data_IF_977584281916
#
_entry.id   IF_977584281916
#
_cell.length_a   1.000
_cell.length_b   1.000
_cell.length_c   1.000
_cell.angle_alpha   90.00
_cell.angle_beta   90.00
_cell.angle_gamma   90.00
#
_symmetry.space_group_name_H-M   'P 1'
#
loop_
_entity.id
_entity.type
_entity.pdbx_description
1 polymer ?
#
# COMPACT_ATOMS: atom_id res chain seq x y z
N UNK A 1 -2.21 10.45 -2.16
CA UNK A 1 -2.56 8.79 -1.92
C UNK A 1 -2.94 8.63 -2.95
N UNK A 2 -3.06 7.14 -4.19
CA UNK A 2 -3.68 7.20 -5.36
C UNK A 2 -4.86 7.94 -5.84
N UNK A 3 -5.65 8.42 -6.17
CA UNK A 3 -7.03 8.75 -6.98
C UNK A 3 -6.91 8.15 -8.21
N UNK A 4 -8.42 7.48 -8.52
CA UNK A 4 -8.62 6.62 -9.63
C UNK A 4 -9.64 7.97 -10.34
N UNK A 5 -8.98 8.16 -10.85
CA UNK A 5 -9.76 9.33 -12.47
C UNK A 5 -10.68 9.26 -13.12
N UNK A 6 -11.57 7.96 -13.08
CA UNK A 6 -12.15 7.32 -13.65
C UNK A 6 -11.44 6.27 -14.97
N UNK A 7 -10.68 5.68 -14.45
CA UNK A 7 -9.46 4.67 -15.55
C UNK A 7 -10.23 3.33 -15.56
N UNK A 8 -10.30 2.49 -16.81
CA UNK A 8 -10.88 2.06 -17.01
C UNK A 8 -9.62 0.89 -17.25
N UNK A 9 -9.00 0.82 -17.19
CA UNK A 9 -7.69 0.03 -16.83
C UNK A 9 -6.31 0.61 -16.42
N UNK A 10 -5.51 -0.20 -15.68
CA UNK A 10 -3.83 -0.02 -15.68
C UNK A 10 -3.20 0.66 -16.66
N UNK A 11 -3.70 0.59 -17.65
CA UNK A 11 -2.99 1.06 -18.65
C UNK A 11 -3.15 2.35 -19.17
N UNK A 12 -4.59 2.48 -19.27
CA UNK A 12 -5.40 4.08 -19.13
C UNK A 12 -4.56 4.89 -17.87
N UNK A 13 -4.41 4.10 -16.72
CA UNK A 13 -3.80 5.17 -15.91
C UNK A 13 -2.16 5.11 -16.16
N UNK A 14 -1.75 4.47 -16.76
CA UNK A 14 -0.51 4.56 -16.84
C UNK A 14 -0.11 5.54 -18.38
N UNK A 15 -1.09 5.47 -19.23
CA UNK A 15 -1.22 6.76 -20.21
C UNK A 15 -1.35 8.15 -19.79
N UNK A 16 -1.88 8.62 -18.44
CA UNK A 16 -1.74 9.66 -17.89
C UNK A 16 -0.48 10.12 -17.02
N UNK A 17 0.38 9.50 -17.30
CA UNK A 17 1.72 9.37 -16.68
C UNK A 17 2.86 10.15 -17.84
N UNK A 18 3.85 10.50 -17.47
CA UNK A 18 4.66 11.17 -18.53
C UNK A 18 5.44 9.65 -18.80
N UNK A 19 6.24 9.79 -20.05
CA UNK A 19 6.12 9.21 -20.83
C UNK A 19 7.36 8.40 -20.33
N UNK A 20 8.21 8.80 -19.73
CA UNK A 20 9.20 7.81 -18.76
C UNK A 20 9.42 7.34 -17.72
N UNK A 21 8.18 8.23 -17.03
CA UNK A 21 7.77 7.23 -15.44
C UNK A 21 6.81 6.17 -16.25
N UNK A 22 5.67 6.36 -17.10
CA UNK A 22 5.22 4.97 -17.77
C UNK A 22 6.35 3.46 -18.37
N UNK A 23 7.40 3.97 -18.90
CA UNK A 23 8.41 2.89 -19.18
C UNK A 23 8.85 2.64 -17.96
N UNK A 24 9.50 3.33 -16.82
CA UNK A 24 9.77 2.37 -15.72
C UNK A 24 9.17 1.39 -14.98
N UNK A 25 7.89 2.35 -14.43
CA UNK A 25 6.78 1.29 -13.84
C UNK A 25 6.84 -0.09 -14.96
N UNK A 26 6.65 0.05 -15.95
CA UNK A 26 6.44 -1.13 -16.92
C UNK A 26 7.42 -2.15 -16.79
N UNK A 27 8.96 -1.18 -17.01
CA UNK A 27 10.45 -2.18 -16.60
C UNK A 27 10.15 -2.93 -15.24
N UNK A 28 9.50 -2.08 -14.08
CA UNK A 28 9.70 -2.29 -12.74
C UNK A 28 8.46 -3.58 -12.44
N UNK A 29 7.22 -3.73 -13.21
CA UNK A 29 6.26 -5.09 -13.20
C UNK A 29 6.98 -5.88 -13.80
N UNK A 30 7.67 -5.79 -14.94
CA UNK A 30 8.51 -7.12 -15.85
C UNK A 30 9.95 -7.55 -14.78
N UNK A 31 10.34 -6.50 -14.19
CA UNK A 31 11.65 -7.34 -13.62
C UNK A 31 11.23 -7.88 -12.31
N UNK A 32 9.58 -7.50 -11.84
CA UNK A 32 9.26 -8.30 -10.39
C UNK A 32 8.62 -9.63 -10.36
N UNK A 33 8.07 -9.68 -12.10
CA UNK A 33 7.69 -11.70 -12.42
C UNK A 33 8.17 -11.76 -13.39
N UNK A 34 9.33 -12.52 -13.09
CA UNK A 34 10.60 -13.42 -14.26
C UNK A 34 9.44 -14.63 -14.00
N UNK A 35 10.45 -15.62 -14.96
CA UNK A 35 9.62 -16.65 -15.51
C UNK A 35 9.65 -17.66 -14.08
N UNK A 36 7.86 -17.86 -13.45
CA UNK A 36 7.43 -19.16 -12.86
C UNK A 36 6.59 -18.39 -11.52
N UNK A 37 6.87 -16.81 -11.81
CA UNK A 37 6.43 -16.00 -10.61
C UNK A 37 5.17 -15.66 -10.97
N UNK A 38 3.90 -15.88 -10.28
CA UNK A 38 2.41 -15.53 -10.78
C UNK A 38 2.10 -15.03 -9.14
N UNK A 39 1.23 -13.39 -9.84
CA UNK A 39 0.35 -12.85 -8.87
C UNK A 39 -0.79 -13.26 -8.66
N UNK A 40 -1.75 -13.27 -7.56
CA UNK A 40 -3.16 -14.02 -7.07
C UNK A 40 -3.57 -12.75 -6.37
N UNK A 41 -4.87 -11.84 -6.50
CA UNK A 41 -5.65 -11.17 -5.61
C UNK A 41 -6.54 -12.66 -4.65
N UNK A 42 -6.56 -12.45 -3.20
CA UNK A 42 -7.53 -13.57 -2.82
C UNK A 42 -8.30 -12.59 -1.59
N UNK A 43 -9.63 -13.21 -1.66
CA UNK A 43 -10.41 -12.69 -0.51
C UNK A 43 -11.47 -13.44 -0.10
N UNK A 44 -12.40 -13.08 0.82
CA UNK A 44 -12.91 -14.13 1.21
C UNK A 44 -12.85 -15.20 1.35
N UNK A 45 -13.35 -16.41 0.89
CA UNK A 45 -13.45 -17.97 1.12
C UNK A 45 -11.94 -18.31 0.63
N UNK A 46 -11.37 -17.42 -0.14
CA UNK A 46 -10.13 -17.77 -0.91
C UNK A 46 -8.87 -17.67 0.63
N UNK A 47 -9.15 -16.57 1.46
CA UNK A 47 -8.52 -16.32 2.83
C UNK A 47 -8.95 -17.47 3.78
N UNK A 48 -8.41 -18.96 3.28
CA UNK A 48 -8.00 -20.08 4.02
C UNK A 48 -6.67 -20.11 5.25
N UNK A 49 -6.51 -21.19 6.32
CA UNK A 49 -6.04 -20.81 7.12
C UNK A 49 -4.77 -20.97 6.64
N UNK A 50 -4.34 -21.91 5.41
CA UNK A 50 -2.90 -22.03 5.16
C UNK A 50 -2.88 -20.71 4.17
N UNK A 51 -3.40 -19.93 3.40
CA UNK A 51 -2.82 -18.46 3.23
C UNK A 51 -2.43 -17.93 4.42
N UNK A 52 -3.22 -17.39 5.82
CA UNK A 52 -2.89 -16.96 6.48
C UNK A 52 -1.51 -17.49 6.97
N UNK A 53 -1.17 -18.63 7.52
CA UNK A 53 0.42 -19.27 7.52
C UNK A 53 1.12 -18.96 6.69
N UNK A 54 0.86 -18.77 5.49
CA UNK A 54 1.59 -18.77 4.22
C UNK A 54 1.92 -16.88 4.97
N UNK A 55 1.04 -16.19 4.90
CA UNK A 55 1.05 -14.93 5.08
C UNK A 55 1.59 -14.27 6.96
N UNK A 56 1.61 -14.92 7.70
CA UNK A 56 2.19 -14.21 8.73
C UNK A 56 3.98 -14.99 8.66
N UNK A 57 4.03 -16.26 8.13
CA UNK A 57 5.84 -16.27 7.75
C UNK A 57 6.00 -15.34 7.37
N UNK A 58 5.63 -14.88 6.40
CA UNK A 58 5.93 -13.24 5.46
C UNK A 58 6.27 -12.54 6.46
N UNK A 59 4.88 -12.11 7.04
CA UNK A 59 5.43 -10.99 8.61
C UNK A 59 6.36 -11.21 9.29
N UNK A 60 6.44 -12.33 9.79
CA UNK A 60 7.48 -12.47 10.42
C UNK A 60 9.12 -12.46 10.10
N UNK A 61 9.39 -12.67 8.73
CA UNK A 61 10.65 -12.44 8.00
C UNK A 61 10.83 -11.76 7.62
N UNK A 62 10.11 -10.47 7.65
CA UNK A 62 10.36 -9.04 7.30
C UNK A 62 10.05 -8.32 8.37
N UNK A 63 9.42 -8.30 9.61
CA UNK A 63 9.85 -8.17 10.81
C UNK A 63 11.07 -8.04 11.52
N UNK A 64 11.37 -9.31 11.49
CA UNK A 64 12.87 -9.57 12.34
C UNK A 64 13.63 -9.09 11.80
N UNK A 65 13.51 -8.31 10.02
CA UNK A 65 15.13 -7.63 9.60
C UNK A 65 15.47 -6.58 9.59
N UNK A 66 13.71 -5.72 9.66
CA UNK A 66 14.19 -4.09 8.77
C UNK A 66 13.10 -2.96 9.80
N UNK A 67 12.01 -3.48 10.91
CA UNK A 67 11.23 -2.81 11.54
C UNK A 67 10.60 -3.85 12.66
N UNK A 68 11.23 -3.65 14.30
CA UNK A 68 10.61 -3.67 15.57
C UNK A 68 10.49 -5.16 15.94
N UNK A 69 9.78 -5.74 16.69
CA UNK A 69 9.38 -6.65 17.03
C UNK A 69 8.21 -7.34 16.59
N UNK A 70 8.10 -8.15 16.03
CA UNK A 70 6.05 -8.21 15.35
C UNK A 70 5.67 -8.43 16.86
N UNK A 71 4.31 -7.69 16.31
CA UNK A 71 3.39 -7.09 17.26
C UNK A 71 2.11 -7.93 16.98
N UNK A 72 1.45 -8.07 15.68
CA UNK A 72 0.81 -9.11 15.56
C UNK A 72 1.26 -10.84 15.29
N UNK A 73 0.43 -11.36 16.12
CA UNK A 73 0.33 -13.07 16.26
C UNK A 73 -0.49 -13.66 15.31
N UNK A 74 -0.49 -14.75 15.19
CA UNK A 74 -0.98 -15.42 13.69
C UNK A 74 -2.40 -15.49 14.48
N UNK A 75 -2.50 -15.65 15.40
CA UNK A 75 -4.16 -15.81 16.08
C UNK A 75 -5.30 -14.28 15.42
N UNK A 76 -4.29 -13.29 15.69
CA UNK A 76 -5.36 -12.01 14.54
C UNK A 76 -5.45 -12.16 13.24
N UNK A 77 -4.78 -12.90 12.63
CA UNK A 77 -5.00 -13.18 11.25
C UNK A 77 -6.21 -13.99 10.89
N UNK A 78 -6.30 -15.01 12.21
CA UNK A 78 -7.51 -16.17 11.89
C UNK A 78 -8.45 -15.44 12.39
N UNK A 79 -8.71 -14.48 13.24
CA UNK A 79 -10.08 -13.45 13.41
C UNK A 79 -10.18 -12.87 12.73
N UNK A 80 -9.57 -11.87 11.88
CA UNK A 80 -9.84 -10.90 11.33
C UNK A 80 -10.22 -11.66 9.64
N UNK A 81 -9.78 -12.75 9.82
CA UNK A 81 -10.81 -13.63 8.28
C UNK A 81 -11.58 -14.23 8.55
N UNK A 82 -11.85 -14.38 9.58
CA UNK A 82 -13.53 -15.04 10.52
C UNK A 82 -14.18 -13.89 10.40
N UNK A 83 -13.92 -12.56 10.59
CA UNK A 83 -14.79 -11.30 10.82
C UNK A 83 -14.90 -10.46 9.79
N UNK A 84 -14.10 -10.48 9.21
CA UNK A 84 -14.00 -9.32 7.82
C UNK A 84 -13.56 -9.77 6.34
N UNK A 85 -13.16 -11.15 6.35
CA UNK A 85 -13.05 -11.83 4.68
C UNK A 85 -13.22 -11.16 3.81
N UNK A 86 -14.45 -10.40 3.44
CA UNK A 86 -14.60 -10.00 2.74
C UNK A 86 -14.65 -8.58 2.05
N UNK A 87 -13.92 -8.19 3.33
CA UNK A 87 -13.20 -6.79 3.40
C UNK A 87 -12.05 -6.34 3.20
N UNK A 88 -11.08 -7.71 3.03
CA UNK A 88 -9.60 -8.02 2.78
C UNK A 88 -9.41 -8.64 1.49
N UNK A 89 -8.38 -7.93 0.66
CA UNK A 89 -7.33 -8.23 -0.17
C UNK A 89 -6.16 -8.57 0.58
N UNK A 90 -5.74 -9.70 -0.03
CA UNK A 90 -4.25 -10.27 -0.06
C UNK A 90 -3.83 -10.65 -1.56
N UNK A 91 -2.83 -9.40 -2.05
CA UNK A 91 -1.89 -9.72 -3.25
C UNK A 91 -1.01 -10.54 -2.63
N UNK A 92 -0.51 -11.44 -3.22
CA UNK A 92 0.19 -12.87 -3.09
C UNK A 92 0.81 -13.11 -3.54
N UNK A 93 2.22 -13.52 -3.87
CA UNK A 93 3.27 -13.90 -5.41
C UNK A 93 3.15 -15.48 -5.03
N UNK A 94 3.36 -16.05 -5.63
CA UNK A 94 3.79 -17.49 -6.11
C UNK A 94 5.01 -17.83 -6.69
N UNK A 95 6.00 -18.32 -6.40
CA UNK A 95 6.94 -18.42 -7.52
C UNK A 95 7.06 -20.63 -7.32
N UNK A 96 7.19 -21.45 -8.70
CA UNK A 96 6.73 -22.64 -9.09
C UNK A 96 5.42 -23.39 -7.48
N UNK A 97 4.48 -22.81 -7.76
CA UNK A 97 3.32 -23.23 -6.68
C UNK A 97 3.31 -22.91 -4.92
N UNK A 98 4.36 -22.33 -4.86
CA UNK A 98 4.68 -22.06 -3.25
C UNK A 98 4.95 -20.67 -3.32
N UNK A 99 3.75 -20.09 -2.17
CA UNK A 99 3.71 -18.78 -1.54
C UNK A 99 5.38 -18.22 -1.39
N UNK A 100 5.41 -17.14 -1.91
CA UNK A 100 7.03 -16.23 -1.92
C UNK A 100 6.63 -14.68 -1.12
N UNK A 101 5.68 -13.92 -0.89
CA UNK A 101 5.50 -12.88 -0.83
C UNK A 101 4.14 -12.16 -0.05
N UNK A 102 3.52 -11.15 0.35
CA UNK A 102 2.34 -11.10 -0.03
C UNK A 102 2.32 -9.62 0.96
N UNK A 103 0.96 -8.78 0.52
CA UNK A 103 0.49 -7.64 1.08
C UNK A 103 -0.68 -7.66 1.52
N UNK A 104 -0.73 -7.16 2.62
CA UNK A 104 -2.35 -6.97 3.32
C UNK A 104 -3.27 -5.89 3.04
N UNK A 105 -4.12 -5.62 2.43
CA UNK A 105 -4.98 -4.50 2.23
C UNK A 105 -6.61 -4.64 2.72
N UNK A 106 -6.75 -3.57 3.41
CA UNK A 106 -8.30 -3.68 3.80
C UNK A 106 -9.27 -2.74 2.82
N UNK A 107 -10.79 -3.57 2.52
CA UNK A 107 -11.07 -2.66 1.27
C UNK A 107 -12.32 -1.81 2.53
N UNK A 108 -12.42 -0.80 2.60
CA UNK A 108 -13.44 0.18 3.00
C UNK A 108 -14.31 0.39 1.78
N UNK A 109 -15.17 1.65 1.93
CA UNK A 109 -16.38 1.88 1.02
C UNK A 109 -16.03 1.97 -0.68
N UNK A 110 -15.02 2.71 -0.34
CA UNK A 110 -14.76 3.10 -1.80
C UNK A 110 -13.06 3.56 -2.01
N UNK A 111 -12.54 3.38 -0.81
CA UNK A 111 -10.85 3.16 -0.73
C UNK A 111 -10.30 1.84 -0.12
N UNK A 112 -9.25 1.60 -1.11
CA UNK A 112 -8.00 0.48 -0.40
C UNK A 112 -7.20 0.74 0.68
N UNK A 113 -7.13 0.24 1.85
CA UNK A 113 -5.96 0.35 2.56
C UNK A 113 -5.19 -0.16 2.81
N UNK A 114 -3.84 -0.52 2.03
CA UNK A 114 -2.58 -0.98 2.50
C UNK A 114 -2.31 -0.89 3.72
N UNK A 115 -1.66 -1.62 4.41
CA UNK A 115 -1.33 -1.97 5.80
C UNK A 115 0.34 -2.65 6.25
N UNK A 116 0.82 -3.94 5.32
CA UNK A 116 2.04 -4.06 5.83
C UNK A 116 2.14 -5.18 4.40
N UNK A 117 3.48 -5.53 4.25
CA UNK A 117 3.71 -6.48 3.37
C UNK A 117 4.97 -7.71 4.12
N UNK A 118 5.03 -8.55 3.30
CA UNK A 118 6.23 -9.20 3.77
C UNK A 118 7.11 -10.19 2.56
N UNK A 119 7.94 -11.03 2.94
CA UNK A 119 8.36 -11.81 1.68
C UNK A 119 9.45 -12.83 2.60
N UNK A 120 9.45 -14.12 2.05
CA UNK A 120 10.74 -15.12 2.53
C UNK A 120 11.54 -15.28 1.08
N UNK A 121 11.01 -14.80 0.14
CA UNK A 121 12.51 -14.54 -1.03
C UNK A 121 12.07 -13.22 -1.62
N UNK A 122 13.53 -12.88 -2.13
CA UNK A 122 14.00 -11.20 -2.34
C UNK A 122 13.89 -11.54 -3.88
N UNK A 123 12.77 -10.42 -4.65
CA UNK A 123 12.99 -10.28 -6.06
C UNK A 123 13.14 -8.90 -6.16
N UNK A 124 13.72 -8.06 -7.30
CA UNK A 124 13.80 -6.73 -7.69
C UNK A 124 12.15 -6.73 -7.67
N UNK A 125 12.02 -5.25 -7.27
CA UNK A 125 10.97 -4.73 -7.31
C UNK A 125 9.18 -5.55 -6.85
N UNK A 126 9.44 -6.55 -6.57
CA UNK A 126 7.99 -7.06 -6.09
C UNK A 126 7.41 -6.40 -5.13
N UNK A 127 8.12 -5.67 -3.40
CA UNK A 127 7.52 -4.80 -3.06
C UNK A 127 6.50 -3.93 -3.76
N UNK A 128 7.14 -3.28 -4.87
CA UNK A 128 6.37 -2.09 -5.52
C UNK A 128 4.62 -3.01 -6.65
N UNK A 129 5.45 -4.13 -6.58
CA UNK A 129 4.53 -5.06 -7.53
C UNK A 129 3.06 -5.40 -6.78
N UNK A 130 3.46 -5.59 -5.42
CA UNK A 130 2.13 -6.19 -4.70
C UNK A 130 1.57 -5.08 -3.43
N UNK A 131 2.42 -4.28 -3.54
CA UNK A 131 2.06 -3.12 -2.81
C UNK A 131 1.58 -1.92 -3.46
N UNK A 132 1.82 -1.71 -4.31
CA UNK A 132 1.29 -0.73 -5.38
C UNK A 132 0.51 -0.29 -6.39
N UNK A 133 1.39 -1.75 -7.08
CA UNK A 133 0.73 -1.60 -9.00
C UNK A 133 -0.85 -2.66 -8.85
N UNK A 134 -0.46 -3.73 -7.99
CA UNK A 134 -1.60 -4.47 -8.08
C UNK A 134 -2.99 -3.63 -7.24
N UNK A 135 -2.10 -3.11 -5.70
CA UNK A 135 -3.42 -2.09 -5.57
C UNK A 135 -4.22 -1.46 -6.28
N UNK A 136 -3.65 -0.26 -6.84
CA UNK A 136 -4.01 0.55 -8.61
C UNK A 136 -4.97 -0.39 -9.32
N UNK A 137 -4.19 -1.24 -9.48
CA UNK A 137 -5.33 -2.55 -10.94
C UNK A 137 -6.15 -2.98 -10.02
N UNK A 138 -6.08 -3.30 -8.41
CA UNK A 138 -7.62 -3.97 -7.83
C UNK A 138 -8.43 -2.66 -7.81
N UNK A 139 -8.01 -1.53 -7.56
CA UNK A 139 -9.59 -0.51 -7.40
C UNK A 139 -9.52 -0.30 -8.75
N UNK A 140 -8.86 0.15 -9.57
CA UNK A 140 -9.36 -0.04 -10.99
C UNK A 140 -10.73 -1.02 -11.59
N UNK A 141 -10.42 -2.01 -11.50
CA UNK A 141 -11.04 -3.11 -11.90
C UNK A 141 -12.34 -2.98 -10.77
N UNK A 142 -12.36 -2.61 -9.52
CA UNK A 142 -13.41 -2.69 -8.57
C UNK A 142 -13.55 -1.44 -8.29
N UNK A 143 -13.70 -0.29 -8.90
CA UNK A 143 -14.33 0.83 -9.41
C UNK A 143 -13.69 1.58 -7.65
N UNK A 144 -12.88 1.08 -6.87
CA UNK A 144 -12.43 1.98 -6.02
C UNK A 144 -11.82 3.43 -6.45
N UNK A 145 -12.47 4.56 -5.77
CA UNK A 145 -12.13 5.87 -5.79
C UNK A 145 -10.94 5.85 -5.27
N UNK A 146 -9.79 5.48 -4.14
CA UNK A 146 -8.55 5.59 -3.97
C UNK A 146 -7.96 4.28 -3.63
N UNK A 147 -6.80 4.28 -3.62
CA UNK A 147 -5.75 3.56 -2.69
C UNK A 147 -4.58 4.03 -1.59
N UNK A 148 -5.16 3.96 -0.74
CA UNK A 148 -3.81 4.64 0.27
C UNK A 148 -2.78 3.35 0.76
N UNK A 149 -1.40 3.39 0.50
CA UNK A 149 -0.59 2.59 0.36
C UNK A 149 0.35 2.85 1.73
N UNK A 150 -0.24 3.55 2.97
CA UNK A 150 0.22 3.50 4.53
C UNK A 150 1.21 4.89 4.26
N UNK A 151 2.19 4.98 5.37
CA UNK A 151 2.97 6.46 5.44
C UNK A 151 3.82 6.05 4.90
N UNK A 152 4.43 7.53 4.36
CA UNK A 152 5.86 7.73 4.15
C UNK A 152 6.78 6.80 3.01
N UNK A 153 7.51 7.70 2.72
CA UNK A 153 8.14 7.00 1.16
C UNK A 153 8.02 7.77 -0.08
N UNK A 154 9.40 9.02 -0.35
CA UNK A 154 9.20 9.45 -1.82
C UNK A 154 9.26 8.86 -3.36
N UNK A 155 9.38 7.38 -2.87
CA UNK A 155 9.11 6.79 -3.86
C UNK A 155 7.53 6.17 -4.67
N UNK A 156 6.86 6.42 -3.33
CA UNK A 156 5.50 6.44 -3.58
C UNK A 156 5.23 7.64 -5.34
N UNK A 157 5.53 8.77 -5.01
CA UNK A 157 5.29 9.92 -5.78
C UNK A 157 5.14 9.36 -7.20
N UNK A 158 6.63 8.78 -7.64
CA UNK A 158 6.58 8.22 -8.64
C UNK A 158 5.93 7.43 -8.99
N UNK A 159 5.16 6.71 -8.77
CA UNK A 159 4.44 5.32 -8.72
C UNK A 159 2.73 5.82 -8.97
N UNK A 160 2.55 7.17 -8.49
CA UNK A 160 1.29 7.71 -9.14
C UNK A 160 0.59 7.73 -7.83
N UNK A 161 1.11 8.20 -6.66
CA UNK A 161 1.00 8.53 -5.41
C UNK A 161 0.90 9.45 -4.45
N UNK A 162 0.04 10.70 -5.15
CA UNK A 162 0.42 12.05 -4.91
C UNK A 162 0.71 12.16 -3.13
N UNK A 163 1.26 13.11 -2.54
CA UNK A 163 1.42 13.42 -1.18
C UNK A 163 -0.05 13.98 -0.78
N UNK A 164 -0.66 13.80 0.47
CA UNK A 164 -2.11 14.03 0.72
C UNK A 164 -2.14 14.72 2.22
N UNK A 165 -2.62 15.30 2.87
CA UNK A 165 -2.82 16.05 3.96
C UNK A 165 -3.80 14.94 4.50
N UNK A 166 -3.25 14.17 5.57
CA UNK A 166 -4.42 13.78 6.82
C UNK A 166 -4.18 14.04 8.38
N UNK A 167 -5.43 14.11 8.48
CA UNK A 167 -6.26 14.26 10.01
C UNK A 167 -6.56 13.49 10.67
N UNK A 168 -6.00 14.09 12.23
CA UNK A 168 -6.19 13.04 13.06
C UNK A 168 -7.07 14.25 14.20
N UNK A 169 -7.57 13.70 14.79
CA UNK A 169 -9.06 14.24 16.03
C UNK A 169 -8.34 13.61 16.93
N UNK A 170 -7.99 14.58 18.08
CA UNK A 170 -7.63 14.77 19.74
C UNK A 170 -8.51 14.87 20.86
N UNK A 171 -8.91 13.85 21.99
CA UNK A 171 -9.41 15.43 23.06
C UNK A 171 -8.67 14.95 23.90
N UNK A 172 -7.75 15.59 24.38
CA UNK A 172 -6.75 16.25 25.39
C UNK A 172 -7.03 16.69 26.61
N UNK A 173 -7.23 15.83 27.67
CA UNK A 173 -8.31 15.94 28.85
C UNK A 173 -7.38 17.11 29.61
N UNK A 174 -5.95 16.92 29.43
CA UNK A 174 -5.15 17.65 30.22
C UNK A 174 -5.35 19.47 29.78
N UNK A 175 -5.45 20.41 30.26
CA UNK A 175 -5.00 21.64 29.66
C UNK A 175 -3.83 22.47 29.31
N UNK A 176 -2.26 21.61 30.36
CA UNK A 176 -1.08 21.85 30.07
C UNK A 176 -0.99 21.57 28.72
N UNK A 177 -1.27 19.89 28.46
CA UNK A 177 -0.44 19.08 28.05
C UNK A 177 -1.16 19.75 26.91
N UNK A 178 -2.84 20.10 26.60
CA UNK A 178 -3.62 20.40 25.15
C UNK A 178 -3.05 21.72 24.55
N UNK A 179 -2.38 22.74 25.06
CA UNK A 179 -1.71 23.89 25.49
C UNK A 179 -0.21 23.72 24.34
N UNK A 180 0.19 23.32 25.07
CA UNK A 180 1.63 22.45 24.74
C UNK A 180 1.10 22.03 22.92
N UNK A 181 0.45 20.91 23.17
CA UNK A 181 0.33 20.08 21.55
C UNK A 181 -0.24 21.56 20.74
N UNK A 182 -1.07 22.50 21.23
CA UNK A 182 -1.41 23.60 20.01
C UNK A 182 -0.62 24.25 19.45
N UNK A 183 0.39 24.36 20.60
CA UNK A 183 1.42 25.45 20.47
C UNK A 183 2.68 24.96 19.59
N UNK A 184 2.66 23.51 19.25
CA UNK A 184 3.64 22.90 18.77
C UNK A 184 2.66 22.80 17.57
N UNK A 185 1.54 22.73 17.06
CA UNK A 185 0.53 22.28 15.69
C UNK A 185 0.82 23.60 15.19
N UNK A 186 0.94 24.88 15.62
CA UNK A 186 0.93 25.75 14.86
C UNK A 186 2.36 25.97 13.76
N UNK A 187 3.97 25.58 14.25
CA UNK A 187 4.96 25.23 13.19
C UNK A 187 4.57 24.27 12.71
N UNK A 188 4.20 22.98 13.31
CA UNK A 188 4.09 21.71 12.29
C UNK A 188 3.51 21.78 11.22
N UNK A 189 1.83 22.59 11.09
CA UNK A 189 1.16 22.95 10.44
C UNK A 189 1.77 23.67 8.83
N UNK A 190 2.89 24.92 9.41
CA UNK A 190 3.63 25.92 7.98
C UNK A 190 4.50 24.76 7.47
N UNK A 191 5.19 23.49 8.09
CA UNK A 191 6.27 22.49 8.03
C UNK A 191 5.74 21.62 6.89
N UNK A 192 5.05 20.76 7.49
CA UNK A 192 3.53 19.78 6.66
C UNK A 192 3.21 20.50 5.55
N UNK A 193 2.59 21.37 5.30
CA UNK A 193 2.21 22.32 4.19
C UNK A 193 3.05 22.76 3.29
N UNK A 194 4.27 23.18 3.62
CA UNK A 194 5.29 23.74 2.64
C UNK A 194 6.13 22.29 1.96
N UNK A 195 6.37 20.87 3.34
CA UNK A 195 6.49 19.58 2.63
C UNK A 195 6.19 19.07 1.62
N UNK A 196 4.63 19.06 1.85
CA UNK A 196 3.39 18.54 0.54
C UNK A 196 3.70 19.27 -0.28
N UNK A 197 4.04 20.82 -0.37
CA UNK A 197 3.87 21.48 -1.81
C UNK A 197 5.00 20.95 -2.45
N UNK A 198 5.92 21.08 -1.83
CA UNK A 198 7.45 20.66 -2.19
C UNK A 198 7.42 19.23 -3.09
N UNK A 199 7.07 18.57 -2.36
CA UNK A 199 6.61 17.02 -2.81
C UNK A 199 5.64 16.65 -4.10
N UNK A 200 4.68 17.66 -4.15
CA UNK A 200 3.72 17.85 -4.84
C UNK A 200 4.53 17.58 -6.81
N UNK A 201 5.41 18.79 -6.52
CA UNK A 201 6.18 19.69 -7.58
C UNK A 201 6.71 17.91 -8.75
N UNK A 202 7.22 16.67 -7.56
CA UNK A 202 7.82 15.80 -8.35
C UNK A 202 6.97 14.83 -8.92
N UNK A 203 5.13 15.39 -9.14
CA UNK A 203 4.32 14.44 -10.12
C UNK A 203 4.75 13.81 -11.19
N UNK A 204 4.63 12.48 -11.21
CA UNK A 204 4.59 11.73 -12.70
C UNK A 204 3.59 12.20 -13.40
N UNK A 205 2.78 12.74 -13.36
CA UNK A 205 1.48 13.15 -14.60
C UNK A 205 1.90 13.84 -15.40
N UNK A 206 1.91 13.25 -16.91
CA UNK A 206 1.98 14.44 -17.31
C UNK A 206 1.85 16.27 -17.19
N UNK A 207 2.56 16.94 -17.76
CA UNK A 207 1.61 18.16 -17.60
C UNK A 207 1.63 18.42 -19.12
N UNK A 208 0.28 19.41 -19.09
CA UNK A 208 -0.45 19.53 -20.38
C UNK A 208 0.34 20.49 -21.54
#
# INVERSE_FOLDING_TARGET
HWENAGYTSFEAFLASLASRKRKTIRRERADALPAGISVHWLTGTDLTESVWDAFFQFYMETGSRKWGRPYLTREFYSLVGEKMRDRILLVMAKRNRRWIAGAINFIGSDTLFGRHWGAVEHHPFLHFELCYYQAIQYAIEHKLARVEAGAQGEHKIARGYMPTTTYSAHYILDPALRRAIEDFLKRERVYVAAAGAELAEATPFRKG
#
